data_IF_408163900288
#
_entry.id   IF_408163900288
#
_cell.length_a   1.000
_cell.length_b   1.000
_cell.length_c   1.000
_cell.angle_alpha   90.00
_cell.angle_beta   90.00
_cell.angle_gamma   90.00
#
_symmetry.space_group_name_H-M   'P 1'
#
loop_
_entity.id
_entity.type
_entity.pdbx_description
1 polymer ?
#
# COMPACT_ATOMS: atom_id res chain seq x y z
N UNK A 1 17.12 13.08 -4.13
CA UNK A 1 16.25 14.19 -3.97
C UNK A 1 15.03 13.08 -3.84
N UNK A 2 13.98 12.94 -3.21
CA UNK A 2 12.90 11.93 -3.46
C UNK A 2 12.14 12.54 -4.74
N UNK A 3 11.79 11.85 -5.17
CA UNK A 3 10.77 11.38 -7.03
C UNK A 3 9.34 11.62 -6.81
N UNK A 4 8.50 11.58 -5.43
CA UNK A 4 7.43 11.45 -4.68
C UNK A 4 6.56 10.02 -6.23
N UNK A 5 6.92 8.76 -6.44
CA UNK A 5 6.44 7.92 -7.11
C UNK A 5 5.88 7.04 -6.79
N UNK A 6 6.19 6.93 -5.48
CA UNK A 6 5.68 5.77 -4.31
C UNK A 6 5.19 6.22 -3.18
N UNK A 7 4.53 5.52 -2.36
CA UNK A 7 4.29 5.64 -1.39
C UNK A 7 4.74 4.24 0.09
N UNK A 8 4.96 4.94 0.56
CA UNK A 8 5.47 3.25 2.15
C UNK A 8 4.23 3.75 3.02
N UNK A 9 3.61 2.89 3.23
CA UNK A 9 2.13 2.34 4.62
C UNK A 9 3.00 1.35 5.17
N UNK A 10 3.07 1.63 6.72
CA UNK A 10 3.23 0.76 8.03
C UNK A 10 1.98 0.46 8.00
N UNK A 11 1.93 -1.45 7.95
CA UNK A 11 0.56 -1.71 8.60
C UNK A 11 0.92 -2.96 9.49
N UNK A 12 -0.45 -3.08 10.03
CA UNK A 12 -0.23 -3.59 11.07
C UNK A 12 -0.29 -5.56 11.27
N UNK A 13 -0.02 -6.18 11.79
CA UNK A 13 -0.75 -7.58 12.09
C UNK A 13 -1.71 -7.98 11.18
N UNK A 14 -2.98 -7.53 11.41
CA UNK A 14 -4.42 -8.00 10.96
C UNK A 14 -4.16 -7.60 9.32
N UNK A 15 -3.77 -6.11 8.89
CA UNK A 15 -3.51 -5.64 7.60
C UNK A 15 -2.43 -6.64 6.50
N UNK A 16 -1.45 -7.36 7.48
CA UNK A 16 -0.55 -8.30 6.81
C UNK A 16 -1.29 -9.56 7.08
N UNK A 17 -2.05 -10.67 7.60
CA UNK A 17 -2.45 -11.36 7.45
C UNK A 17 -3.86 -11.19 6.83
N UNK A 18 -4.53 -10.55 6.46
CA UNK A 18 -5.74 -10.28 5.44
C UNK A 18 -4.54 -10.28 4.00
N UNK A 19 -3.93 -9.50 3.39
CA UNK A 19 -3.17 -9.31 2.65
C UNK A 19 -2.25 -10.73 2.48
N UNK A 20 -2.20 -11.92 2.76
CA UNK A 20 -2.03 -12.65 3.05
C UNK A 20 -2.66 -13.98 2.70
N UNK A 21 -3.92 -13.87 3.54
CA UNK A 21 -4.85 -14.63 2.75
C UNK A 21 -5.38 -13.68 1.25
N UNK A 22 -5.44 -13.15 0.77
CA UNK A 22 -5.82 -12.87 -0.11
C UNK A 22 -4.95 -12.33 -1.42
N UNK A 23 -3.44 -13.24 -0.83
CA UNK A 23 -2.62 -12.73 -2.15
C UNK A 23 -2.81 -13.92 -3.06
N UNK A 24 -2.87 -14.59 -2.90
CA UNK A 24 -3.30 -15.58 -4.24
C UNK A 24 -4.26 -15.69 -5.02
N UNK A 25 -5.49 -14.83 -4.79
CA UNK A 25 -6.87 -13.92 -5.81
C UNK A 25 -5.85 -12.73 -6.24
N UNK A 26 -5.04 -11.92 -5.59
CA UNK A 26 -4.73 -10.86 -5.49
C UNK A 26 -3.62 -10.70 -7.09
N UNK A 27 -2.46 -11.26 -6.77
CA UNK A 27 -1.75 -11.89 -7.97
C UNK A 27 -2.74 -12.45 -9.24
N UNK A 28 -3.39 -13.55 -9.43
CA UNK A 28 -4.38 -13.87 -10.37
C UNK A 28 -4.85 -12.50 -11.06
N UNK A 29 -5.61 -11.62 -10.08
CA UNK A 29 -6.03 -10.42 -10.59
C UNK A 29 -5.44 -9.62 -11.16
N UNK A 30 -4.19 -9.47 -10.42
CA UNK A 30 -3.11 -8.35 -10.78
C UNK A 30 -2.32 -8.76 -12.26
N UNK A 31 -1.86 -10.32 -12.39
CA UNK A 31 -1.68 -10.42 -13.76
C UNK A 31 -2.12 -10.82 -14.36
N UNK A 32 -4.17 -10.74 -14.99
CA UNK A 32 -4.39 -10.26 -15.91
C UNK A 32 -4.66 -8.56 -15.77
N UNK A 33 -4.72 -7.98 -15.26
CA UNK A 33 -4.71 -6.57 -15.51
C UNK A 33 -3.10 -6.36 -16.32
N UNK A 34 -2.10 -6.88 -16.10
CA UNK A 34 -0.86 -6.93 -16.06
C UNK A 34 -0.85 -7.12 -17.85
N UNK A 35 -0.82 -8.23 -17.71
CA UNK A 35 -0.46 -9.37 -19.02
C UNK A 35 -1.96 -9.63 -20.03
N UNK A 36 -3.33 -8.73 -20.02
CA UNK A 36 -4.29 -9.14 -20.79
C UNK A 36 -5.04 -7.34 -21.14
N UNK A 37 -4.01 -6.21 -21.02
CA UNK A 37 -4.52 -4.92 -20.28
C UNK A 37 -5.63 -4.55 -20.00
N UNK A 38 -6.51 -5.60 -18.91
CA UNK A 38 -7.67 -5.42 -18.16
C UNK A 38 -7.40 -4.36 -17.66
N UNK A 39 -7.69 -3.34 -17.42
CA UNK A 39 -7.93 -2.12 -16.77
C UNK A 39 -8.49 -2.18 -15.27
N UNK A 40 -7.86 -1.12 -14.56
CA UNK A 40 -7.62 -1.63 -13.01
C UNK A 40 -7.70 -0.38 -12.23
N UNK A 41 -8.46 -0.01 -11.25
CA UNK A 41 -8.11 0.66 -9.74
C UNK A 41 -7.71 0.51 -9.16
N UNK A 42 -7.49 -0.93 -8.65
CA UNK A 42 -6.96 -1.59 -7.31
C UNK A 42 -5.50 -1.06 -7.18
N UNK A 43 -4.99 -0.44 -5.96
CA UNK A 43 -3.95 -0.30 -5.99
C UNK A 43 -3.36 -1.07 -5.72
N UNK A 44 -1.70 -1.06 -6.59
CA UNK A 44 -0.49 -2.37 -6.75
C UNK A 44 0.33 -2.33 -5.69
N UNK A 45 0.79 -3.35 -5.07
CA UNK A 45 1.30 -3.55 -4.13
C UNK A 45 2.56 -4.23 -4.82
N UNK A 46 3.77 -2.89 -4.59
CA UNK A 46 5.11 -3.43 -5.20
C UNK A 46 5.86 -4.17 -4.72
N UNK A 47 6.02 -3.98 -3.08
CA UNK A 47 6.49 -4.77 -2.47
C UNK A 47 5.68 -5.18 -1.01
N UNK A 48 6.50 -5.73 -0.02
CA UNK A 48 6.08 -5.68 1.13
C UNK A 48 7.80 -6.05 2.08
N UNK A 49 7.53 -5.78 3.07
CA UNK A 49 9.11 -5.68 3.64
C UNK A 49 8.59 -5.59 5.29
N UNK A 50 9.22 -6.70 5.69
CA UNK A 50 9.67 -6.13 7.46
C UNK A 50 11.01 -5.69 7.48
N UNK A 51 10.72 -4.44 8.51
CA UNK A 51 12.24 -3.43 8.76
C UNK A 51 12.52 -3.73 10.77
N UNK A 52 13.07 -3.79 10.80
CA UNK A 52 14.17 -3.60 12.56
C UNK A 52 14.91 -2.20 12.11
N UNK A 53 14.66 -1.78 13.46
CA UNK A 53 14.83 -0.77 13.66
C UNK A 53 15.18 -0.96 15.49
N UNK A 54 16.66 -0.57 15.55
CA UNK A 54 17.48 -0.36 17.02
C UNK A 54 17.79 0.61 17.61
N UNK A 55 17.32 0.82 18.72
CA UNK A 55 17.14 2.46 19.45
C UNK A 55 18.16 2.23 20.27
N UNK A 56 19.49 2.80 19.69
CA UNK A 56 21.25 2.22 20.44
C UNK A 56 21.00 3.29 22.24
N UNK A 57 20.34 3.98 22.72
CA UNK A 57 20.08 4.21 23.86
C UNK A 57 19.05 3.54 24.77
N UNK A 58 17.88 3.13 24.40
CA UNK A 58 17.10 2.27 25.37
C UNK A 58 16.84 1.18 24.92
N UNK A 59 18.17 0.29 24.03
CA UNK A 59 17.89 -0.98 23.38
C UNK A 59 17.10 -1.78 22.99
N UNK A 60 16.17 -0.87 22.65
CA UNK A 60 14.53 -1.32 22.05
C UNK A 60 14.57 -1.62 20.55
N UNK A 61 14.26 -2.96 20.47
CA UNK A 61 14.30 -2.95 19.32
C UNK A 61 12.54 -2.93 18.66
N UNK A 62 12.10 -2.07 17.26
CA UNK A 62 10.98 -2.15 16.70
C UNK A 62 10.92 -3.01 15.09
N UNK A 63 10.10 -3.92 14.88
CA UNK A 63 9.92 -4.85 14.12
C UNK A 63 8.50 -3.90 13.34
N UNK A 64 8.70 -3.55 12.23
CA UNK A 64 7.76 -3.06 11.07
C UNK A 64 7.37 -3.33 10.14
N UNK A 65 6.26 -3.85 9.59
CA UNK A 65 5.65 -4.46 8.23
C UNK A 65 5.27 -3.35 7.55
N UNK A 66 6.32 -2.73 6.09
CA UNK A 66 5.85 -2.20 5.34
C UNK A 66 5.82 -2.72 4.07
N UNK A 67 4.60 -1.60 3.16
CA UNK A 67 4.26 -1.88 1.91
C UNK A 67 4.47 -0.60 1.04
N UNK A 68 4.70 -1.11 -0.56
CA UNK A 68 5.15 0.04 -1.32
C UNK A 68 4.43 -0.20 -2.58
N UNK A 69 3.77 1.45 -1.96
CA UNK A 69 2.63 1.53 -3.54
C UNK A 69 3.04 2.26 -4.26
N UNK A 70 2.42 2.64 -5.62
CA UNK A 70 2.11 4.21 -6.43
C UNK A 70 1.64 4.52 -5.50
N UNK A 71 2.00 6.24 -5.86
CA UNK A 71 1.24 7.29 -5.71
C UNK A 71 0.69 7.63 -6.73
N UNK A 72 -0.54 7.49 -6.26
CA UNK A 72 -2.15 7.77 -7.36
C UNK A 72 -2.59 8.77 -7.79
N UNK A 73 -1.64 10.33 -7.11
CA UNK A 73 -1.56 11.41 -7.18
C UNK A 73 -0.27 12.29 -7.60
N UNK A 74 0.63 11.25 -7.95
CA UNK A 74 1.74 11.37 -8.56
C UNK A 74 1.74 12.33 -10.20
N UNK A 75 2.73 13.14 -10.23
CA UNK A 75 2.39 14.36 -11.34
C UNK A 75 1.01 14.39 -11.62
N UNK A 76 0.37 14.49 -10.64
CA UNK A 76 -1.09 15.59 -10.85
C UNK A 76 -1.03 17.03 -9.96
N UNK A 77 -1.39 17.91 -10.81
CA UNK A 77 -1.94 19.20 -9.94
C UNK A 77 -3.41 18.93 -9.48
N UNK A 78 -3.24 18.99 -7.79
CA UNK A 78 -4.62 18.55 -7.30
C UNK A 78 -4.98 19.56 -6.42
N UNK A 79 -6.27 20.40 -6.54
CA UNK A 79 -6.89 21.45 -5.88
C UNK A 79 -7.94 21.24 -4.68
N UNK A 80 -8.70 19.83 -5.09
CA UNK A 80 -9.17 19.09 -3.80
C UNK A 80 -8.89 17.71 -3.80
N UNK A 81 -8.75 16.97 -3.14
CA UNK A 81 -8.87 15.45 -2.49
C UNK A 81 -10.47 15.34 -2.20
N UNK A 82 -10.62 13.57 -2.38
CA UNK A 82 -12.01 13.26 -1.66
C UNK A 82 -11.99 11.66 -1.63
N UNK A 83 -12.51 11.61 -0.32
CA UNK A 83 -12.47 10.04 -0.08
C UNK A 83 -13.88 9.85 -0.12
N UNK A 84 -14.03 8.79 -1.37
CA UNK A 84 -15.87 8.42 -1.42
C UNK A 84 -15.93 6.62 -1.11
N UNK A 85 -16.84 6.49 -0.22
CA UNK A 85 -17.37 5.62 0.33
C UNK A 85 -18.90 4.72 -0.29
N UNK A 86 -19.42 5.92 -1.01
CA UNK A 86 -20.37 5.25 -1.22
C UNK A 86 -21.26 5.49 -0.15
N UNK A 87 -21.57 5.03 1.12
CA UNK A 87 -22.34 5.37 2.27
C UNK A 87 -22.96 6.62 2.69
N UNK A 88 -24.33 6.74 3.43
CA UNK A 88 -24.66 8.22 3.49
C UNK A 88 -24.13 8.44 4.72
N UNK A 89 -24.09 7.27 5.92
CA UNK A 89 -24.11 7.29 7.03
C UNK A 89 -22.77 7.24 7.70
N UNK A 90 -22.24 8.24 8.94
CA UNK A 90 -21.15 8.39 9.53
C UNK A 90 -20.29 8.53 8.54
N UNK A 91 -20.24 9.89 7.70
CA UNK A 91 -19.37 10.95 7.41
C UNK A 91 -18.95 12.03 8.14
#
# INVERSE_FOLDING_TARGET
ADDGRYVLKQINDKELAMFLEAAPAYFDYVSRSLFHDQPSVLCKILGLFETESHNKISGKKVFQQLVVMPNILYHRHIHRVYDLKGSTRSR
#
